data_IF_599329342673
#
_entry.id   IF_599329342673
#
_cell.length_a   1.000
_cell.length_b   1.000
_cell.length_c   1.000
_cell.angle_alpha   90.00
_cell.angle_beta   90.00
_cell.angle_gamma   90.00
#
_symmetry.space_group_name_H-M   'P 1'
#
loop_
_entity.id
_entity.type
_entity.pdbx_description
1 polymer ?
#
# COMPACT_ATOMS: atom_id res chain seq x y z
N UNK A 1 10.92 -3.89 -6.96
CA UNK A 1 9.84 -2.88 -6.80
C UNK A 1 8.72 -3.41 -7.31
N UNK A 2 7.71 -3.63 -7.02
CA UNK A 2 6.48 -4.24 -7.93
C UNK A 2 5.34 -2.59 -7.46
N UNK A 3 4.35 -1.93 -8.63
CA UNK A 3 3.73 -0.74 -8.27
C UNK A 3 2.74 -1.85 -9.19
N UNK A 4 1.44 -1.71 -7.93
CA UNK A 4 0.16 -2.40 -8.32
C UNK A 4 -0.79 -1.30 -8.77
N UNK A 5 -0.93 -1.04 -10.11
CA UNK A 5 -2.07 0.00 -10.06
C UNK A 5 -2.72 -0.47 -11.65
N UNK A 6 -3.65 -0.39 -12.20
CA UNK A 6 -4.36 -0.80 -13.17
C UNK A 6 -4.14 0.48 -14.19
N UNK A 7 -4.66 1.58 -13.61
CA UNK A 7 -4.46 3.17 -14.69
C UNK A 7 -3.16 3.00 -15.13
N UNK A 8 -2.07 3.14 -14.04
CA UNK A 8 -0.30 3.30 -14.89
C UNK A 8 -0.08 2.30 -15.60
N UNK A 9 -1.01 0.76 -15.27
CA UNK A 9 -0.10 -0.01 -15.68
C UNK A 9 -0.39 -0.11 -17.45
N UNK A 10 -1.51 0.43 -17.77
CA UNK A 10 -2.36 0.83 -18.85
C UNK A 10 -1.44 2.28 -19.46
N UNK A 11 -0.91 2.52 -18.67
CA UNK A 11 -0.03 3.85 -19.50
C UNK A 11 1.40 3.84 -19.56
N UNK A 12 1.93 4.06 -20.93
CA UNK A 12 3.23 3.75 -21.29
C UNK A 12 4.12 5.05 -20.80
N UNK A 13 3.38 6.52 -20.83
CA UNK A 13 3.90 7.59 -20.05
C UNK A 13 4.42 7.56 -18.27
N UNK A 14 3.44 6.99 -18.09
CA UNK A 14 3.43 6.94 -16.29
C UNK A 14 4.37 5.22 -15.78
N UNK A 15 4.15 4.60 -16.85
CA UNK A 15 5.44 3.31 -16.96
C UNK A 15 6.45 3.89 -16.42
N UNK A 16 6.95 4.19 -18.04
CA UNK A 16 8.10 5.38 -18.33
C UNK A 16 8.72 6.00 -16.80
N UNK A 17 7.72 7.04 -16.53
CA UNK A 17 8.43 7.86 -15.62
C UNK A 17 8.72 6.77 -13.74
N UNK A 18 7.71 6.13 -13.88
CA UNK A 18 7.86 5.06 -12.53
C UNK A 18 9.04 4.17 -12.62
N UNK A 19 9.06 4.16 -13.65
CA UNK A 19 10.47 3.00 -13.78
C UNK A 19 11.69 4.07 -13.90
N UNK A 20 12.08 5.05 -14.61
CA UNK A 20 12.62 5.99 -14.28
C UNK A 20 13.49 7.12 -12.91
N UNK A 21 12.39 6.65 -11.62
CA UNK A 21 12.24 7.01 -10.54
C UNK A 21 12.96 5.56 -9.23
N UNK A 22 12.75 4.45 -10.04
CA UNK A 22 13.46 3.90 -9.22
C UNK A 22 14.75 4.09 -9.07
N UNK A 23 15.25 3.50 -7.54
CA UNK A 23 16.61 3.37 -7.47
C UNK A 23 17.41 2.59 -8.59
N UNK A 24 18.81 2.95 -8.50
CA UNK A 24 19.68 1.76 -9.11
C UNK A 24 19.73 0.88 -8.44
N UNK A 25 19.98 -0.14 -9.65
CA UNK A 25 19.77 -1.39 -9.30
C UNK A 25 18.57 -2.57 -8.59
N UNK A 26 17.63 -1.57 -8.85
CA UNK A 26 16.28 -2.22 -8.17
C UNK A 26 15.50 -2.43 -9.61
N UNK A 27 14.99 -3.47 -9.40
CA UNK A 27 14.06 -4.32 -10.82
C UNK A 27 12.47 -3.77 -10.44
N UNK A 28 11.82 -3.08 -11.47
CA UNK A 28 10.39 -3.01 -11.38
C UNK A 28 9.72 -3.79 -12.16
N UNK A 29 8.22 -3.52 -11.15
CA UNK A 29 7.31 -4.22 -12.08
C UNK A 29 6.30 -3.21 -12.00
N UNK A 30 5.78 -3.04 -13.02
CA UNK A 30 4.16 -2.03 -12.83
C UNK A 30 3.30 -3.26 -13.45
N UNK A 31 2.43 -3.91 -12.75
CA UNK A 31 1.46 -4.64 -13.20
C UNK A 31 -0.37 -4.08 -12.64
N UNK A 32 -1.23 -4.33 -13.45
CA UNK A 32 -2.40 -4.65 -12.63
C UNK A 32 -2.21 -5.59 -11.81
N UNK A 33 -3.97 -5.39 -11.06
CA UNK A 33 -4.30 -6.13 -9.98
C UNK A 33 -4.11 -7.43 -10.12
N UNK A 34 -4.58 -7.95 -11.35
CA UNK A 34 -4.79 -9.33 -11.30
C UNK A 34 -3.52 -10.11 -12.13
N UNK A 35 -3.01 -9.18 -12.74
CA UNK A 35 -1.94 -10.00 -13.19
C UNK A 35 -0.57 -10.10 -12.33
N UNK A 36 -0.64 -9.21 -11.37
CA UNK A 36 0.35 -8.71 -9.83
C UNK A 36 -0.03 -10.16 -9.23
N UNK A 37 -1.26 -10.23 -8.89
CA UNK A 37 -1.68 -11.49 -8.02
C UNK A 37 -1.97 -12.94 -8.87
N UNK A 38 -1.83 -12.45 -9.79
CA UNK A 38 -1.71 -14.46 -10.92
C UNK A 38 -0.22 -14.46 -10.53
N UNK A 39 0.62 -13.35 -10.96
CA UNK A 39 2.16 -13.82 -10.71
C UNK A 39 2.55 -14.48 -9.32
N UNK A 40 2.21 -13.42 -8.22
CA UNK A 40 2.64 -14.13 -7.16
C UNK A 40 2.04 -15.23 -6.43
N UNK A 41 0.69 -15.55 -6.65
CA UNK A 41 0.37 -16.79 -6.74
C UNK A 41 0.99 -18.20 -7.28
N UNK A 42 1.37 -17.53 -8.41
CA UNK A 42 2.30 -18.71 -9.11
C UNK A 42 3.93 -18.88 -8.77
N UNK A 43 4.29 -18.16 -7.59
CA UNK A 43 5.91 -18.47 -6.90
C UNK A 43 6.31 -17.34 -7.79
N UNK A 44 6.41 -16.81 -9.02
CA UNK A 44 7.06 -16.26 -10.11
C UNK A 44 8.33 -15.12 -9.03
N UNK A 45 8.18 -15.26 -7.94
CA UNK A 45 8.63 -13.98 -6.95
C UNK A 45 9.73 -14.91 -5.94
N UNK A 46 8.96 -16.27 -5.79
CA UNK A 46 9.91 -17.02 -4.63
C UNK A 46 11.43 -16.76 -4.41
N UNK A 47 11.74 -16.61 -3.00
CA UNK A 47 13.58 -16.66 -3.01
C UNK A 47 13.53 -14.55 -3.37
N UNK A 48 12.58 -13.97 -3.48
CA UNK A 48 12.98 -12.60 -4.19
C UNK A 48 12.29 -11.59 -2.68
N UNK A 49 13.02 -10.92 -2.30
CA UNK A 49 12.67 -9.20 -1.94
C UNK A 49 11.98 -8.38 -2.54
N UNK A 50 10.69 -8.45 -2.29
CA UNK A 50 9.66 -7.79 -3.20
C UNK A 50 9.23 -6.41 -2.45
N UNK A 51 9.44 -5.42 -2.60
CA UNK A 51 8.75 -4.11 -2.28
C UNK A 51 7.65 -4.03 -2.82
N UNK A 52 6.40 -4.26 -2.51
CA UNK A 52 5.39 -3.89 -3.42
C UNK A 52 4.14 -2.47 -2.98
N UNK A 53 4.43 -1.40 -3.66
CA UNK A 53 4.00 -0.18 -3.40
C UNK A 53 2.35 -0.18 -4.09
N UNK A 54 1.29 0.52 -3.31
CA UNK A 54 0.13 0.71 -3.27
C UNK A 54 -0.57 1.72 -3.18
N UNK A 55 -1.82 1.89 -4.00
CA UNK A 55 -2.17 3.09 -3.81
C UNK A 55 -3.22 3.48 -2.60
N UNK A 56 -4.05 2.02 -2.09
CA UNK A 56 -4.68 2.60 -1.06
C UNK A 56 -4.74 1.64 -0.42
N UNK A 57 -5.42 1.25 0.83
CA UNK A 57 -5.45 0.21 1.77
C UNK A 57 -6.53 -0.56 1.84
N UNK A 58 -6.97 -0.21 0.62
CA UNK A 58 -7.91 -1.23 0.04
C UNK A 58 -7.39 -2.18 -0.74
N UNK A 59 -6.42 -1.58 -1.82
CA UNK A 59 -5.98 -2.69 -2.64
C UNK A 59 -5.21 -3.79 -1.81
N UNK A 60 -4.95 -3.19 -0.77
CA UNK A 60 -4.25 -3.95 0.36
C UNK A 60 -4.82 -4.98 0.77
N UNK A 61 -5.89 -4.89 1.44
CA UNK A 61 -6.68 -6.17 1.75
C UNK A 61 -7.44 -6.68 0.68
N UNK A 62 -8.09 -6.47 -0.46
CA UNK A 62 -8.06 -7.08 -1.97
C UNK A 62 -6.92 -7.92 -2.12
N UNK A 63 -5.55 -7.66 -1.87
CA UNK A 63 -4.65 -8.58 -1.93
C UNK A 63 -4.96 -9.77 -1.25
N UNK A 64 -4.99 -9.48 0.20
CA UNK A 64 -4.86 -10.33 1.26
C UNK A 64 -6.13 -11.28 1.16
N UNK A 65 -7.02 -10.86 0.61
CA UNK A 65 -8.42 -11.68 0.41
C UNK A 65 -8.46 -12.78 -1.06
N UNK A 66 -7.07 -12.47 -1.82
CA UNK A 66 -6.93 -12.97 -2.88
C UNK A 66 -5.95 -14.08 -2.05
N UNK A 67 -5.67 -14.14 -1.36
CA UNK A 67 -4.57 -15.00 -0.55
C UNK A 67 -2.89 -14.91 -0.40
N UNK A 68 -2.69 -13.65 -0.57
CA UNK A 68 -1.55 -12.94 -0.45
C UNK A 68 -1.51 -12.64 0.93
N UNK A 69 -0.03 -13.27 1.53
CA UNK A 69 0.16 -12.72 2.75
C UNK A 69 1.20 -11.36 2.54
N UNK A 70 0.49 -10.67 3.20
CA UNK A 70 1.10 -9.24 3.57
C UNK A 70 1.23 -9.03 5.41
N UNK A 71 2.57 -9.54 5.75
CA UNK A 71 2.56 -9.63 6.86
C UNK A 71 2.85 -8.14 7.73
N UNK A 72 3.09 -7.08 6.72
CA UNK A 72 3.05 -5.56 7.00
C UNK A 72 2.67 -4.77 6.17
N UNK A 73 2.34 -3.57 6.70
CA UNK A 73 1.46 -2.36 5.76
C UNK A 73 2.23 -0.86 6.23
N UNK A 74 2.75 -0.54 5.35
CA UNK A 74 3.27 0.91 5.86
C UNK A 74 2.37 1.79 5.07
N UNK A 75 1.84 2.75 5.88
CA UNK A 75 1.21 3.56 5.50
C UNK A 75 1.97 5.20 5.46
N UNK A 76 2.70 5.25 4.12
CA UNK A 76 3.53 6.50 4.24
C UNK A 76 3.28 7.96 3.62
N UNK A 77 2.07 7.88 2.51
CA UNK A 77 1.37 9.24 2.19
C UNK A 77 0.43 8.97 1.41
N UNK A 78 -0.48 9.57 2.26
CA UNK A 78 -2.38 9.68 1.64
C UNK A 78 -2.82 10.76 2.11
N UNK A 79 -2.75 11.72 0.89
CA UNK A 79 -2.45 12.98 1.02
C UNK A 79 -4.07 13.52 1.66
N UNK A 80 -4.13 14.51 2.12
CA UNK A 80 -5.71 15.64 2.47
C UNK A 80 -5.84 16.32 0.90
N UNK A 81 -7.02 14.98 0.34
CA UNK A 81 -7.67 15.37 -1.01
C UNK A 81 -9.27 14.83 -0.04
N UNK A 82 -10.56 15.73 -0.51
CA UNK A 82 -11.63 15.21 -0.13
C UNK A 82 -12.10 15.19 0.58
N UNK A 83 -13.29 14.80 1.05
CA UNK A 83 -13.65 14.32 2.83
C UNK A 83 -12.99 13.60 3.42
N UNK A 84 -11.70 13.66 3.23
CA UNK A 84 -10.78 12.78 4.12
C UNK A 84 -10.54 13.58 5.50
N UNK A 85 -10.19 12.92 6.37
CA UNK A 85 -9.93 13.62 7.91
C UNK A 85 -8.25 13.10 7.87
N UNK A 86 -7.89 14.25 8.43
CA UNK A 86 -6.83 13.79 8.79
C UNK A 86 -6.29 13.42 10.17
N UNK A 87 -5.29 12.13 9.92
CA UNK A 87 -4.97 11.48 11.27
C UNK A 87 -3.22 11.74 11.71
N UNK A 88 -2.77 11.99 10.79
CA UNK A 88 -1.14 12.37 11.02
C UNK A 88 -0.76 13.18 9.32
N UNK A 89 0.59 14.20 9.82
CA UNK A 89 0.97 15.29 9.28
C UNK A 89 0.49 14.26 7.46
N UNK A 90 1.21 13.59 7.23
CA UNK A 90 1.23 12.51 5.92
C UNK A 90 -0.01 11.73 5.74
N UNK A 91 -0.79 11.55 6.28
CA UNK A 91 -2.01 10.34 6.23
C UNK A 91 -3.58 11.05 6.77
N UNK A 92 -4.21 11.41 5.48
CA UNK A 92 -5.29 11.93 5.42
C UNK A 92 -6.51 10.16 5.40
N UNK A 93 -7.57 10.00 6.17
CA UNK A 93 -8.34 8.91 5.50
C UNK A 93 -9.99 9.42 5.42
N UNK A 94 -10.27 8.43 4.58
CA UNK A 94 -11.63 8.74 4.66
C UNK A 94 -12.61 7.11 5.61
N UNK A 95 -13.82 6.67 5.42
CA UNK A 95 -14.45 6.13 6.46
C UNK A 95 -14.41 4.25 5.88
N UNK A 96 -13.96 4.71 4.41
CA UNK A 96 -13.58 3.17 3.53
C UNK A 96 -12.08 2.74 3.96
N UNK A 97 -11.08 3.74 3.75
CA UNK A 97 -9.96 3.62 3.91
C UNK A 97 -9.84 2.76 5.23
N UNK A 98 -10.57 3.43 6.40
CA UNK A 98 -10.56 3.20 8.31
C UNK A 98 -11.10 1.75 7.86
N UNK A 99 -11.97 1.24 7.34
CA UNK A 99 -12.32 0.38 7.14
C UNK A 99 -11.73 -1.52 6.82
N UNK A 100 -10.84 -0.50 5.99
CA UNK A 100 -9.64 -1.48 4.87
C UNK A 100 -8.46 -1.41 6.40
N UNK A 101 -8.28 -0.69 6.59
CA UNK A 101 -7.28 -0.59 7.94
C UNK A 101 -7.47 -1.55 9.21
N UNK A 102 -8.78 -1.21 9.53
CA UNK A 102 -9.17 -2.35 10.67
C UNK A 102 -9.41 -3.78 10.44
N UNK A 103 -9.98 -4.19 9.11
CA UNK A 103 -9.76 -5.36 8.78
C UNK A 103 -8.87 -6.09 8.42
N UNK A 104 -7.30 -5.02 7.86
CA UNK A 104 -6.34 -5.62 8.29
C UNK A 104 -5.61 -5.60 9.34
N UNK A 105 -6.12 -4.96 10.32
CA UNK A 105 -5.81 -5.15 12.00
C UNK A 105 -5.94 -6.72 12.53
N UNK A 106 -7.68 -7.06 11.68
CA UNK A 106 -8.04 -7.94 12.39
C UNK A 106 -7.65 -9.47 11.86
N UNK A 107 -7.45 -9.06 10.24
CA UNK A 107 -6.35 -10.58 10.02
C UNK A 107 -4.79 -10.24 10.11
N UNK A 108 -4.15 -9.79 11.27
CA UNK A 108 -3.29 -9.58 11.88
C UNK A 108 -2.17 -9.09 11.23
N UNK A 109 -2.45 -7.56 10.18
CA UNK A 109 -1.12 -6.88 9.58
C UNK A 109 -1.14 -6.72 10.69
N UNK A 110 0.23 -5.96 10.87
CA UNK A 110 1.29 -5.29 11.63
C UNK A 110 1.03 -3.63 10.31
N UNK A 111 -0.20 -2.58 10.90
CA UNK A 111 -0.26 -1.41 9.92
C UNK A 111 0.23 -0.48 10.33
N UNK A 112 1.18 0.38 10.19
CA UNK A 112 2.29 1.69 10.82
C UNK A 112 1.91 2.65 9.76
N UNK A 113 1.74 3.75 10.18
CA UNK A 113 2.48 5.55 9.78
C UNK A 113 3.40 5.96 9.46
N UNK A 114 4.58 5.55 8.93
CA UNK A 114 5.83 6.21 8.68
C UNK A 114 6.08 7.04 7.09
N UNK A 115 6.12 7.90 7.18
CA UNK A 115 6.61 8.89 5.82
C UNK A 115 7.52 8.46 5.38
N UNK A 116 8.59 8.67 5.92
CA UNK A 116 10.48 8.88 5.80
C UNK A 116 10.85 7.59 6.93
N UNK A 117 12.17 7.10 6.44
CA UNK A 117 12.70 6.01 7.55
C UNK A 117 13.25 6.74 8.93
N UNK A 118 13.33 8.62 8.88
CA UNK A 118 13.70 9.33 10.16
C UNK A 118 12.08 9.27 11.48
N UNK A 119 11.42 9.10 10.40
CA UNK A 119 9.87 8.92 11.42
C UNK A 119 10.16 7.71 12.20
N UNK A 120 9.21 8.41 13.72
CA UNK A 120 9.13 6.72 14.55
C UNK A 120 7.74 5.89 13.62
N UNK A 121 8.79 4.46 13.61
CA UNK A 121 7.53 3.74 12.82
C UNK A 121 6.43 3.17 14.04
N UNK A 122 5.22 3.68 14.03
CA UNK A 122 4.33 3.78 15.09
C UNK A 122 2.91 3.05 14.49
N UNK A 123 2.22 2.37 15.22
CA UNK A 123 1.11 1.69 14.78
C UNK A 123 0.24 2.60 14.43
N UNK A 124 -0.75 1.93 13.43
CA UNK A 124 -1.66 3.07 12.91
C UNK A 124 -2.83 3.71 13.71
N UNK A 125 -3.20 2.64 14.60
CA UNK A 125 -4.26 2.68 15.74
C UNK A 125 -4.01 3.56 16.45
N UNK A 126 -2.72 4.55 17.08
CA UNK A 126 -2.27 5.43 17.82
C UNK A 126 -2.65 6.81 16.55
N UNK A 127 -3.65 6.33 15.78
CA UNK A 127 -3.83 8.09 15.22
C UNK A 127 -4.92 8.00 14.89
N UNK A 128 -5.69 6.47 15.15
CA UNK A 128 -6.95 6.51 14.90
C UNK A 128 -8.00 7.30 16.08
N UNK A 129 -8.31 8.17 16.15
CA UNK A 129 -8.97 8.63 17.38
C UNK A 129 -10.34 7.72 17.26
N UNK A 130 -10.34 7.30 18.93
CA UNK A 130 -11.75 7.05 19.17
C UNK A 130 -12.37 8.25 18.87
N UNK A 131 -13.51 8.32 17.72
CA UNK A 131 -14.66 9.72 17.48
C UNK A 131 -15.38 9.52 19.22
N UNK A 132 -14.71 10.63 19.64
CA UNK A 132 -15.92 10.88 20.65
C UNK A 132 -17.37 11.80 20.09
N UNK A 133 -17.94 10.81 20.36
CA UNK A 133 -19.83 11.22 19.52
C UNK A 133 -19.95 12.13 20.85
#
# INVERSE_FOLDING_TARGET
>A
IMVIDDAVAANDVEKMLLRSAAPEGCNTSILSFEKASANILAGNYDGQRVLILLKTPELALKLMNAGIALPQLNIGNMSNKDDRRQIKRSVSVNDAEIAAINALLEKGVAVTAQMTPEEPNACITTFLKADKG
#
